data_IF_154475971533
#
_entry.id   IF_154475971533
#
_cell.length_a   1.000
_cell.length_b   1.000
_cell.length_c   1.000
_cell.angle_alpha   90.00
_cell.angle_beta   90.00
_cell.angle_gamma   90.00
#
_symmetry.space_group_name_H-M   'P 1'
#
loop_
_entity.id
_entity.type
_entity.pdbx_description
1 polymer ?
#
# COMPACT_ATOMS: atom_id res chain seq x y z
N UNK A 1 8.86 -28.06 13.22
CA UNK A 1 8.15 -27.38 14.07
C UNK A 1 6.15 -28.05 13.84
N UNK A 2 5.96 -27.73 14.93
CA UNK A 2 4.15 -27.55 14.86
C UNK A 2 3.47 -26.66 14.23
N UNK A 3 2.70 -26.53 13.83
CA UNK A 3 1.54 -25.50 14.03
C UNK A 3 1.41 -24.55 14.51
N UNK A 4 1.46 -24.60 15.74
CA UNK A 4 1.41 -23.59 16.96
C UNK A 4 2.97 -22.81 17.14
N UNK A 5 4.10 -23.58 16.95
CA UNK A 5 5.10 -22.95 17.07
C UNK A 5 5.54 -22.34 16.11
N UNK A 6 4.82 -22.64 14.93
CA UNK A 6 5.19 -21.61 13.27
C UNK A 6 4.88 -20.57 13.61
N UNK A 7 3.12 -20.73 14.25
CA UNK A 7 2.22 -19.64 14.27
C UNK A 7 3.15 -18.57 15.22
N UNK A 8 3.48 -18.82 16.38
CA UNK A 8 4.23 -17.92 17.14
C UNK A 8 5.73 -17.26 16.88
N UNK A 9 6.02 -18.22 15.96
CA UNK A 9 7.83 -17.77 15.09
C UNK A 9 7.30 -16.68 14.36
N UNK A 10 6.28 -16.45 13.43
CA UNK A 10 5.86 -15.91 12.26
C UNK A 10 4.66 -14.71 12.80
N UNK A 11 4.36 -14.67 13.95
CA UNK A 11 2.78 -14.11 13.85
C UNK A 11 1.61 -14.58 13.13
N UNK A 12 1.81 -15.52 12.49
CA UNK A 12 0.71 -15.58 11.46
C UNK A 12 -0.35 -16.47 12.25
N UNK A 13 -1.47 -16.81 12.06
CA UNK A 13 -2.76 -17.34 12.96
C UNK A 13 -2.29 -18.49 12.19
N UNK A 14 -2.69 -19.28 13.33
CA UNK A 14 -2.72 -21.43 12.51
C UNK A 14 -3.87 -21.79 11.11
N UNK A 15 -4.89 -20.81 11.29
CA UNK A 15 -5.94 -20.53 10.59
C UNK A 15 -5.31 -20.26 9.10
N UNK A 16 -4.58 -19.07 9.32
CA UNK A 16 -4.14 -19.04 8.35
C UNK A 16 -3.21 -19.27 7.39
N UNK A 17 -2.18 -20.09 8.00
CA UNK A 17 -1.58 -21.21 7.96
C UNK A 17 -1.81 -22.32 7.28
N UNK A 18 -3.07 -22.67 7.67
CA UNK A 18 -3.72 -24.06 7.52
C UNK A 18 -4.73 -23.53 5.82
N UNK A 19 -4.71 -22.31 5.83
CA UNK A 19 -4.97 -21.82 4.27
C UNK A 19 -4.37 -21.84 3.58
N UNK A 20 -3.32 -21.13 3.70
CA UNK A 20 -2.03 -21.19 2.70
C UNK A 20 -1.25 -22.33 2.44
N UNK A 21 -1.39 -23.68 3.20
CA UNK A 21 -1.54 -25.06 2.99
C UNK A 21 -2.44 -25.56 2.27
N UNK A 22 -3.31 -25.14 2.38
CA UNK A 22 -4.70 -25.66 1.41
C UNK A 22 -4.88 -25.13 0.00
N UNK A 23 -4.07 -23.97 -0.68
CA UNK A 23 -4.19 -23.39 -1.54
C UNK A 23 -2.60 -23.22 -2.42
N UNK A 24 -1.58 -24.44 -1.44
CA UNK A 24 -0.33 -24.55 -2.08
C UNK A 24 0.67 -24.06 -1.78
N UNK A 25 0.49 -22.76 -1.21
CA UNK A 25 1.54 -21.81 -1.01
C UNK A 25 2.90 -22.63 0.05
N UNK A 26 1.97 -23.45 0.90
CA UNK A 26 3.07 -23.77 2.02
C UNK A 26 2.83 -25.38 2.12
N UNK A 27 3.96 -26.29 2.22
CA UNK A 27 3.95 -28.14 2.03
C UNK A 27 4.25 -28.16 3.32
N UNK A 28 4.07 -29.09 4.58
CA UNK A 28 4.28 -29.78 5.64
C UNK A 28 4.88 -31.07 5.02
N UNK A 29 5.92 -30.99 5.28
CA UNK A 29 6.09 -32.56 5.96
C UNK A 29 5.35 -33.70 6.95
N UNK A 30 5.20 -34.74 6.60
CA UNK A 30 4.88 -35.82 7.10
C UNK A 30 5.90 -36.15 8.01
N UNK A 31 5.83 -36.46 9.31
CA UNK A 31 6.65 -37.48 10.14
C UNK A 31 6.17 -39.11 10.12
N UNK A 32 6.81 -39.68 10.36
CA UNK A 32 6.70 -41.32 10.48
C UNK A 32 5.40 -41.60 11.28
N UNK A 33 4.86 -40.68 12.12
CA UNK A 33 4.14 -40.75 13.32
C UNK A 33 2.77 -40.12 12.76
N UNK A 34 3.08 -40.00 11.19
CA UNK A 34 1.72 -39.13 10.71
C UNK A 34 1.46 -37.57 11.26
N UNK A 35 2.47 -37.17 12.20
CA UNK A 35 2.47 -35.58 12.42
C UNK A 35 2.22 -34.82 11.74
N UNK A 36 1.94 -33.39 10.71
CA UNK A 36 2.91 -32.61 10.68
C UNK A 36 3.49 -31.87 11.19
N UNK A 37 4.93 -31.75 9.86
CA UNK A 37 6.07 -30.86 10.92
C UNK A 37 6.20 -29.95 10.26
N UNK A 38 7.00 -28.49 9.76
CA UNK A 38 7.25 -27.47 9.01
C UNK A 38 8.41 -27.80 9.24
N UNK A 39 9.67 -27.27 8.45
CA UNK A 39 11.10 -26.41 8.49
C UNK A 39 10.82 -25.26 8.72
N UNK A 40 12.52 -25.16 9.07
CA UNK A 40 12.86 -23.58 9.12
C UNK A 40 12.12 -22.49 7.76
N UNK A 41 12.55 -23.36 6.50
CA UNK A 41 12.48 -22.61 5.09
C UNK A 41 10.33 -22.54 5.52
N UNK A 42 9.67 -23.00 6.35
CA UNK A 42 8.42 -22.09 6.19
C UNK A 42 8.25 -21.16 6.62
N UNK A 43 9.26 -20.69 7.84
CA UNK A 43 8.96 -19.27 8.38
C UNK A 43 9.47 -17.91 7.51
N UNK A 44 10.56 -18.67 6.83
CA UNK A 44 11.27 -17.46 5.23
C UNK A 44 9.49 -17.52 4.53
N UNK A 45 9.43 -18.57 4.10
CA UNK A 45 7.86 -18.34 3.19
C UNK A 45 6.94 -17.44 3.35
N UNK A 46 6.43 -17.90 5.18
CA UNK A 46 5.34 -17.09 5.66
C UNK A 46 5.73 -15.34 5.60
N UNK A 47 6.80 -15.22 5.88
CA UNK A 47 7.46 -13.55 5.86
C UNK A 47 7.81 -13.60 4.56
N UNK A 48 7.65 -14.01 3.13
CA UNK A 48 7.78 -13.63 2.21
C UNK A 48 6.48 -13.26 1.52
N UNK A 49 5.83 -14.21 2.03
CA UNK A 49 4.30 -13.63 1.73
C UNK A 49 3.24 -12.88 2.29
N UNK A 50 3.87 -12.86 3.50
CA UNK A 50 3.33 -11.58 4.64
C UNK A 50 4.26 -10.01 3.48
N UNK A 51 5.42 -10.18 3.62
CA UNK A 51 6.33 -9.05 2.86
C UNK A 51 5.26 -8.80 1.23
N UNK A 52 5.22 -9.64 0.31
CA UNK A 52 4.44 -9.67 -0.90
C UNK A 52 3.15 -9.13 -0.86
N UNK A 53 1.96 -9.53 0.00
CA UNK A 53 0.83 -9.07 0.53
C UNK A 53 0.85 -7.43 0.51
N UNK A 54 2.08 -7.00 1.59
CA UNK A 54 2.21 -5.47 1.66
C UNK A 54 2.25 -4.68 0.62
N UNK A 55 2.99 -5.12 -0.59
CA UNK A 55 3.64 -4.82 -1.37
C UNK A 55 2.29 -4.70 -2.53
N UNK A 56 1.27 -5.53 -2.09
CA UNK A 56 -0.06 -5.36 -3.24
C UNK A 56 -0.27 -6.55 -4.17
N UNK A 57 0.34 -7.75 -3.42
CA UNK A 57 1.27 -9.47 -4.52
C UNK A 57 -0.60 -9.84 -3.64
N UNK A 58 -1.62 -10.91 -4.86
CA UNK A 58 -2.33 -11.31 -5.05
C UNK A 58 -1.93 -12.71 -4.82
N UNK A 59 -2.38 -13.54 -3.89
CA UNK A 59 -2.04 -15.05 -3.55
C UNK A 59 -1.92 -15.77 -4.76
N UNK A 60 -2.43 -15.52 -5.62
CA UNK A 60 -1.95 -16.20 -6.98
C UNK A 60 -0.98 -15.57 -7.68
N UNK A 61 -0.40 -14.33 -7.52
CA UNK A 61 0.79 -13.81 -8.24
C UNK A 61 2.07 -14.50 -7.49
N UNK A 62 1.65 -14.52 -6.02
CA UNK A 62 2.68 -15.14 -5.02
C UNK A 62 3.09 -16.59 -4.77
N UNK A 63 1.70 -17.27 -5.33
CA UNK A 63 2.35 -18.73 -5.62
C UNK A 63 3.06 -18.79 -7.19
N UNK A 64 2.81 -17.83 -8.15
CA UNK A 64 4.03 -17.86 -9.25
C UNK A 64 5.53 -17.35 -8.84
N UNK A 65 5.67 -16.59 -7.96
CA UNK A 65 6.82 -15.83 -7.15
C UNK A 65 7.59 -16.99 -6.52
N UNK A 66 6.74 -17.79 -5.98
CA UNK A 66 7.51 -18.57 -4.56
C UNK A 66 6.13 -20.05 -4.93
N UNK A 67 6.70 -20.77 -6.07
CA UNK A 67 6.65 -21.93 -6.39
C UNK A 67 6.80 -23.20 -4.93
N UNK A 68 5.79 -23.62 -4.36
CA UNK A 68 6.22 -24.70 -3.27
C UNK A 68 7.06 -25.72 -3.17
N UNK A 69 7.97 -25.82 -4.62
CA UNK A 69 8.73 -26.12 -5.16
C UNK A 69 9.83 -25.31 -5.72
N UNK A 70 10.78 -25.00 -5.29
CA UNK A 70 12.10 -23.99 -5.71
C UNK A 70 12.64 -24.96 -7.41
N UNK A 71 12.56 -26.13 -7.61
CA UNK A 71 12.98 -26.76 -8.59
C UNK A 71 11.77 -26.28 -10.08
N UNK A 72 11.01 -25.93 -9.52
CA UNK A 72 9.85 -25.49 -10.20
C UNK A 72 9.86 -23.89 -10.78
N UNK A 73 11.13 -22.97 -10.13
CA UNK A 73 10.75 -22.00 -10.04
C UNK A 73 11.20 -21.02 -11.43
N UNK A 74 10.66 -20.29 -12.26
CA UNK A 74 10.39 -19.81 -13.34
C UNK A 74 10.80 -18.34 -13.47
N UNK A 75 12.51 -18.19 -13.65
CA UNK A 75 13.25 -17.08 -13.45
C UNK A 75 12.35 -15.98 -14.73
N UNK A 76 12.18 -16.06 -15.74
CA UNK A 76 11.59 -15.21 -16.15
C UNK A 76 10.03 -14.48 -15.81
N UNK A 77 9.40 -15.40 -15.27
CA UNK A 77 7.78 -15.13 -14.77
C UNK A 77 8.07 -14.48 -13.77
N UNK A 78 8.93 -14.91 -12.73
CA UNK A 78 9.17 -14.10 -11.69
C UNK A 78 9.51 -12.48 -11.99
N UNK A 79 10.27 -12.32 -12.85
CA UNK A 79 10.95 -10.96 -13.41
C UNK A 79 9.52 -10.26 -14.17
N UNK A 80 8.62 -10.62 -15.07
CA UNK A 80 8.11 -9.96 -15.28
C UNK A 80 6.78 -9.50 -14.04
N UNK A 81 6.16 -10.67 -13.44
CA UNK A 81 5.63 -10.73 -11.93
C UNK A 81 5.69 -9.17 -11.58
N UNK A 82 6.72 -9.69 -11.32
CA UNK A 82 7.59 -7.64 -10.01
C UNK A 82 7.63 -6.76 -11.69
N UNK A 83 7.98 -6.87 -12.57
CA UNK A 83 8.12 -5.56 -13.17
C UNK A 83 6.81 -4.80 -13.35
N UNK A 84 5.61 -5.67 -13.49
CA UNK A 84 4.75 -5.60 -13.65
C UNK A 84 4.03 -4.89 -12.34
N UNK A 85 4.50 -5.36 -11.28
CA UNK A 85 3.96 -5.30 -9.86
C UNK A 85 4.46 -3.29 -9.56
N UNK A 86 5.55 -3.13 -10.44
CA UNK A 86 6.24 -1.88 -10.26
C UNK A 86 5.38 -0.63 -10.71
N UNK A 87 5.01 -1.36 -12.41
CA UNK A 87 3.84 -0.63 -13.13
C UNK A 87 2.63 0.01 -12.25
N UNK A 88 1.94 -0.73 -11.65
CA UNK A 88 0.85 -1.02 -11.42
C UNK A 88 1.47 0.14 -9.69
N UNK A 89 2.36 0.06 -9.22
CA UNK A 89 2.52 0.84 -8.23
C UNK A 89 2.56 2.22 -8.22
N UNK A 90 3.65 2.33 -9.67
CA UNK A 90 4.01 3.83 -10.25
C UNK A 90 2.45 4.11 -10.91
N UNK A 91 1.73 3.74 -11.51
CA UNK A 91 -0.10 4.44 -12.00
C UNK A 91 -0.80 4.45 -10.66
N UNK A 92 -0.99 3.90 -9.58
CA UNK A 92 -1.09 3.94 -7.85
C UNK A 92 -0.69 5.20 -7.56
N UNK A 93 0.39 5.89 -7.60
CA UNK A 93 1.61 6.50 -7.21
C UNK A 93 1.03 7.54 -7.75
N UNK A 94 1.07 7.46 -9.06
CA UNK A 94 0.57 9.17 -10.10
C UNK A 94 -0.74 9.49 -9.48
N UNK A 95 -2.24 8.16 -9.15
CA UNK A 95 -3.41 8.56 -9.41
C UNK A 95 -3.11 9.36 -7.66
N UNK A 96 -2.81 8.98 -6.69
CA UNK A 96 -2.73 9.61 -5.59
C UNK A 96 -2.19 10.87 -4.95
N UNK A 97 -1.08 10.89 -6.25
CA UNK A 97 -0.31 12.65 -6.31
C UNK A 97 -1.69 13.34 -7.25
N UNK A 98 -1.99 12.77 -7.86
CA UNK A 98 -3.33 14.00 -8.96
C UNK A 98 -4.24 13.78 -7.39
N UNK A 99 -5.04 13.44 -7.05
CA UNK A 99 -5.76 13.60 -5.89
C UNK A 99 -5.25 14.18 -4.81
N UNK A 100 -4.32 14.02 -4.23
CA UNK A 100 -3.80 15.21 -3.48
C UNK A 100 -3.14 16.40 -3.75
N UNK A 101 -2.86 16.58 -5.06
CA UNK A 101 -2.65 17.96 -5.68
C UNK A 101 -4.06 18.77 -5.81
N UNK A 102 -5.03 17.76 -5.83
CA UNK A 102 -6.58 18.42 -6.21
C UNK A 102 -7.13 18.76 -4.72
N UNK A 103 -6.89 18.15 -4.02
CA UNK A 103 -6.74 18.47 -2.23
C UNK A 103 -6.57 19.58 -2.17
N UNK A 104 -5.40 19.58 -2.31
CA UNK A 104 -4.47 20.76 -1.92
C UNK A 104 -4.82 22.04 -2.71
N UNK A 105 -5.33 22.32 -3.81
CA UNK A 105 -5.61 23.42 -4.65
C UNK A 105 -7.32 23.23 -4.00
N UNK A 106 -8.18 22.85 -3.67
CA UNK A 106 -9.17 23.17 -3.31
C UNK A 106 -9.03 24.01 -1.68
N UNK A 107 -8.08 23.02 -0.78
CA UNK A 107 -7.62 23.85 0.77
C UNK A 107 -7.24 25.82 0.16
N UNK A 108 -6.37 25.82 -0.87
CA UNK A 108 -6.20 27.12 -1.19
C UNK A 108 -6.80 27.75 -1.19
N UNK A 109 -8.31 27.41 -2.05
CA UNK A 109 -9.39 28.05 -2.54
C UNK A 109 -10.03 28.73 -1.41
N UNK A 110 -10.43 27.79 -0.40
CA UNK A 110 -11.12 27.51 0.80
C UNK A 110 -10.27 28.97 2.01
N UNK A 111 -8.88 28.43 1.90
CA UNK A 111 -8.37 29.64 2.72
C UNK A 111 -8.19 31.00 2.09
N UNK A 112 -8.41 31.11 1.00
CA UNK A 112 -8.09 32.27 -0.14
C UNK A 112 -9.75 33.28 0.30
N UNK A 113 -10.11 32.82 1.37
CA UNK A 113 -11.23 33.56 1.93
C UNK A 113 -11.17 34.87 2.13
N UNK A 114 -11.99 35.94 1.53
CA UNK A 114 -11.63 37.31 1.61
C UNK A 114 -11.91 37.95 2.95
N UNK A 115 -11.67 38.33 3.91
CA UNK A 115 -11.66 39.14 5.31
C UNK A 115 -12.84 39.52 5.56
N UNK A 116 -13.59 40.20 4.53
CA UNK A 116 -15.07 40.74 4.62
C UNK A 116 -15.89 39.62 4.03
N UNK A 117 -15.34 38.45 3.76
CA UNK A 117 -16.56 37.82 3.19
C UNK A 117 -16.89 36.34 4.00
N UNK A 118 -17.95 36.25 4.56
CA UNK A 118 -18.70 35.52 5.32
C UNK A 118 -18.60 34.15 4.40
N UNK A 119 -18.87 32.74 5.61
CA UNK A 119 -18.35 31.87 5.08
C UNK A 119 -19.26 31.10 4.31
N UNK A 120 -20.47 31.74 4.21
CA UNK A 120 -21.92 31.08 3.31
C UNK A 120 -21.26 31.77 1.89
N UNK A 121 -21.12 32.69 1.62
CA UNK A 121 -20.36 33.24 0.20
C UNK A 121 -18.90 32.61 -0.03
N UNK A 122 -18.37 32.71 1.27
CA UNK A 122 -17.34 31.54 0.64
C UNK A 122 -17.58 30.35 -0.03
N UNK A 123 -18.77 29.68 1.20
CA UNK A 123 -18.76 28.65 0.33
C UNK A 123 -19.35 28.57 -1.13
N UNK A 124 -20.61 29.52 -1.16
CA UNK A 124 -20.76 29.17 -2.91
C UNK A 124 -19.57 29.75 -4.06
N UNK A 125 -19.35 30.74 -3.18
CA UNK A 125 -17.42 30.92 -4.51
C UNK A 125 -16.99 29.81 -4.84
N UNK A 126 -16.55 29.08 -3.49
CA UNK A 126 -16.36 27.52 -4.03
C UNK A 126 -16.66 26.65 -4.36
N UNK A 127 -17.78 26.50 -4.55
CA UNK A 127 -18.73 25.45 -5.27
C UNK A 127 -18.84 26.02 -6.82
N UNK A 128 -19.01 27.22 -6.72
CA UNK A 128 -19.31 27.61 -8.39
C UNK A 128 -18.08 27.25 -8.72
N UNK A 129 -16.78 27.50 -8.56
CA UNK A 129 -15.40 27.48 -9.13
C UNK A 129 -15.42 26.24 -9.20
N UNK A 130 -15.87 25.03 -8.94
CA UNK A 130 -15.44 23.77 -8.36
C UNK A 130 -16.35 23.05 -9.61
N UNK A 131 -17.63 23.61 -9.92
CA UNK A 131 -18.61 23.07 -11.14
C UNK A 131 -18.27 23.63 -12.56
N UNK A 132 -17.55 24.76 -12.73
CA UNK A 132 -16.56 25.42 -13.59
C UNK A 132 -15.86 24.68 -14.07
N UNK A 133 -14.82 23.75 -13.19
CA UNK A 133 -13.76 23.12 -13.73
C UNK A 133 -12.77 24.13 -13.45
N UNK A 134 -12.73 25.38 -13.19
CA UNK A 134 -11.54 26.04 -12.69
C UNK A 134 -11.01 26.30 -11.94
N UNK A 135 -11.10 24.91 -11.07
CA UNK A 135 -10.20 24.74 -9.68
C UNK A 135 -9.19 23.65 -10.93
N UNK A 136 -7.76 24.89 -10.62
CA UNK A 136 -6.96 24.61 -11.83
C UNK A 136 -6.53 23.05 -11.60
N UNK A 137 -6.83 21.97 -12.55
CA UNK A 137 -6.30 20.53 -12.27
C UNK A 137 -4.95 20.28 -12.37
N UNK A 138 -4.09 19.99 -11.41
CA UNK A 138 -2.65 20.16 -11.18
C UNK A 138 -2.53 19.19 -12.62
N UNK A 139 -1.74 19.74 -13.16
CA UNK A 139 -0.44 19.05 -14.17
C UNK A 139 0.64 18.90 -13.71
N UNK A 140 0.66 17.40 -13.27
CA UNK A 140 1.69 17.25 -12.53
C UNK A 140 3.15 17.32 -13.57
N UNK A 141 4.45 17.75 -12.97
CA UNK A 141 5.37 17.60 -14.08
C UNK A 141 6.30 17.31 -12.55
N UNK A 142 7.15 16.08 -12.27
CA UNK A 142 7.88 15.14 -11.09
C UNK A 142 8.16 15.67 -9.97
N UNK A 143 8.61 16.84 -10.02
CA UNK A 143 9.44 17.39 -8.81
C UNK A 143 8.92 18.18 -7.72
N UNK A 144 7.51 18.60 -7.86
CA UNK A 144 6.87 19.44 -6.83
C UNK A 144 6.54 18.84 -5.46
N UNK A 145 7.06 17.99 -4.62
CA UNK A 145 6.72 17.04 -3.01
C UNK A 145 7.85 17.86 -2.31
N UNK A 146 7.72 18.86 -2.18
CA UNK A 146 8.66 19.48 -1.43
C UNK A 146 8.04 20.91 -0.60
N UNK A 147 6.90 21.48 -0.21
CA UNK A 147 6.68 22.51 0.08
C UNK A 147 5.32 22.65 1.18
N UNK A 148 4.93 21.91 2.02
CA UNK A 148 4.17 22.13 3.12
C UNK A 148 4.90 21.49 4.67
N UNK A 149 5.67 21.89 4.91
CA UNK A 149 6.43 21.75 6.34
C UNK A 149 6.61 22.86 7.08
N UNK A 150 6.65 23.96 6.22
CA UNK A 150 6.92 25.38 7.52
C UNK A 150 6.12 25.94 7.28
N UNK A 151 4.60 25.93 7.47
CA UNK A 151 4.00 26.80 7.82
C UNK A 151 3.36 26.97 9.19
N UNK A 152 3.29 25.71 9.78
CA UNK A 152 3.15 25.18 10.94
C UNK A 152 3.75 25.97 12.19
N UNK A 153 5.02 26.15 12.17
CA UNK A 153 5.61 26.86 13.42
C UNK A 153 5.91 28.13 13.83
N UNK A 154 5.12 29.12 12.93
CA UNK A 154 5.57 30.53 12.88
C UNK A 154 3.89 31.29 14.25
N UNK A 155 2.92 30.90 13.99
CA UNK A 155 1.50 30.84 15.15
C UNK A 155 1.89 30.45 16.08
N UNK A 156 2.69 29.84 16.99
CA UNK A 156 2.65 29.38 18.42
C UNK A 156 3.61 30.35 19.00
N UNK A 157 4.65 32.05 18.59
CA UNK A 157 4.77 32.65 19.47
C UNK A 157 4.78 33.74 19.33
N UNK A 158 3.09 33.98 19.04
CA UNK A 158 2.53 35.86 19.15
C UNK A 158 1.69 35.36 20.26
N UNK A 159 2.02 35.07 21.33
CA UNK A 159 1.23 35.03 22.48
C UNK A 159 1.57 34.94 23.82
N UNK A 160 2.08 36.32 24.30
CA UNK A 160 3.22 36.17 25.37
C UNK A 160 3.71 37.57 25.58
#
# INVERSE_FOLDING_TARGET
MKIGELAERTGVAASRIRFYERIGLLKPERQPNGYRSYSSQAVLVLNLIAAAQQAGFSLDEIRILLPPDLTQWQHSALIETLRGKVLDIEAMQTRLAQSKAHLVALLAEIEAKPDEMDCNANAKRVLSRMRLGEVKKPTLQAADVTTLRKAKRQQSLKSG
#
